data_IF_949181746069
#
_entry.id   IF_949181746069
#
_cell.length_a   1.000
_cell.length_b   1.000
_cell.length_c   1.000
_cell.angle_alpha   90.00
_cell.angle_beta   90.00
_cell.angle_gamma   90.00
#
_symmetry.space_group_name_H-M   'P 1'
#
loop_
_entity.id
_entity.type
_entity.pdbx_description
1 polymer ?
#
# COMPACT_ATOMS: atom_id res chain seq x y z
N UNK A 1 -0.74 22.04 15.65
CA UNK A 1 -1.18 20.95 14.63
C UNK A 1 -2.11 21.18 13.79
N UNK A 2 -2.16 20.81 12.45
CA UNK A 2 -3.03 21.16 11.68
C UNK A 2 -3.88 19.79 11.75
N UNK A 3 -5.50 20.49 11.52
CA UNK A 3 -6.46 18.75 12.19
C UNK A 3 -5.95 17.56 11.48
N UNK A 4 -5.40 17.74 10.21
CA UNK A 4 -4.76 16.41 9.48
C UNK A 4 -3.41 16.07 10.04
N UNK A 5 -3.10 16.48 10.82
CA UNK A 5 -1.74 15.84 11.84
C UNK A 5 -2.36 15.22 12.57
N UNK A 6 -3.03 16.03 13.69
CA UNK A 6 -3.67 15.02 14.65
C UNK A 6 -4.79 14.23 14.14
N UNK A 7 -5.18 14.08 12.99
CA UNK A 7 -5.94 12.68 12.75
C UNK A 7 -4.61 11.58 12.15
N UNK A 8 -3.99 11.85 12.00
CA UNK A 8 -3.05 10.72 11.42
C UNK A 8 -2.16 10.35 12.73
N UNK A 9 -1.91 11.08 13.50
CA UNK A 9 -1.65 10.64 14.50
C UNK A 9 -2.36 9.78 15.87
N UNK A 10 -3.46 9.85 15.31
CA UNK A 10 -4.41 9.41 16.55
C UNK A 10 -5.02 8.19 15.52
N UNK A 11 -4.60 8.43 14.07
CA UNK A 11 -4.89 6.96 13.58
C UNK A 11 -3.90 5.83 13.29
N UNK A 12 -2.50 6.30 14.36
CA UNK A 12 -1.42 5.48 14.58
C UNK A 12 -0.70 4.68 13.37
N UNK A 13 -0.72 5.46 12.28
CA UNK A 13 -0.31 4.69 10.83
C UNK A 13 1.27 4.28 11.33
N UNK A 14 2.33 4.74 11.43
CA UNK A 14 3.93 3.98 12.02
C UNK A 14 3.59 2.81 12.63
N UNK A 15 2.63 3.06 13.66
CA UNK A 15 2.49 1.92 14.76
C UNK A 15 1.75 0.59 13.75
N UNK A 16 0.75 0.56 13.21
CA UNK A 16 0.63 0.02 12.40
C UNK A 16 1.65 -0.31 11.27
N UNK A 17 2.13 0.11 11.03
CA UNK A 17 3.14 -0.62 9.63
C UNK A 17 4.13 -1.44 10.82
N UNK A 18 4.41 -0.69 11.71
CA UNK A 18 5.26 -1.89 12.43
C UNK A 18 4.89 -3.09 12.64
N UNK A 19 3.96 -3.19 13.63
CA UNK A 19 3.34 -4.35 14.01
C UNK A 19 2.57 -5.17 12.59
N UNK A 20 2.28 -4.55 11.44
CA UNK A 20 1.82 -5.26 10.21
C UNK A 20 3.44 -5.97 9.60
N UNK A 21 4.65 -5.25 9.67
CA UNK A 21 5.82 -6.03 9.57
C UNK A 21 5.77 -6.97 10.66
N UNK A 22 6.57 -6.75 11.62
CA UNK A 22 6.64 -7.77 12.78
C UNK A 22 5.66 -8.83 12.17
N UNK A 23 4.51 -9.17 12.30
CA UNK A 23 3.58 -10.25 11.76
C UNK A 23 3.26 -10.79 10.44
N UNK A 24 3.94 -10.11 9.75
CA UNK A 24 4.25 -10.91 7.91
C UNK A 24 5.62 -11.60 7.93
N UNK A 25 6.27 -10.96 9.05
CA UNK A 25 7.80 -11.91 9.06
C UNK A 25 7.57 -12.97 9.99
N UNK A 26 6.47 -13.34 11.07
CA UNK A 26 6.56 -14.32 11.97
C UNK A 26 5.77 -15.20 11.06
N UNK A 27 4.87 -14.67 10.19
CA UNK A 27 3.58 -15.39 8.89
C UNK A 27 4.57 -16.02 7.72
N UNK A 28 6.36 -15.93 7.58
CA UNK A 28 6.94 -16.00 6.27
C UNK A 28 6.34 -15.28 4.78
N UNK A 29 5.63 -14.35 5.66
CA UNK A 29 5.27 -12.77 4.44
C UNK A 29 5.96 -12.15 4.52
N UNK A 30 6.25 -11.09 3.14
CA UNK A 30 6.82 -10.21 2.69
C UNK A 30 5.64 -9.33 2.89
N UNK A 31 6.10 -8.01 3.23
CA UNK A 31 5.24 -6.30 3.33
C UNK A 31 6.06 -5.69 2.24
N UNK A 32 5.41 -5.02 1.08
CA UNK A 32 5.74 -4.19 0.37
C UNK A 32 5.24 -2.94 0.20
N UNK A 33 6.27 -1.47 0.99
CA UNK A 33 5.50 -0.88 0.99
C UNK A 33 5.31 0.44 -0.49
N UNK A 34 3.85 0.31 -1.03
CA UNK A 34 4.31 1.37 -2.35
C UNK A 34 3.15 2.83 -1.94
N UNK A 35 3.81 3.24 -2.56
CA UNK A 35 3.32 5.06 -2.61
C UNK A 35 1.76 5.12 -2.63
N UNK A 36 0.99 5.32 -1.46
CA UNK A 36 -0.31 6.03 -1.26
C UNK A 36 -0.85 7.25 -1.90
N UNK A 37 0.27 7.81 -2.99
CA UNK A 37 0.05 8.98 -3.23
C UNK A 37 -1.42 9.17 -4.57
N UNK A 38 -2.21 9.79 -4.78
CA UNK A 38 -3.52 9.86 -5.51
C UNK A 38 -4.07 8.87 -6.05
N UNK A 39 -3.74 7.63 -4.71
CA UNK A 39 -4.79 6.28 -4.94
C UNK A 39 -6.25 6.67 -4.97
N UNK A 40 -6.80 7.22 -4.45
CA UNK A 40 -8.44 7.40 -4.24
C UNK A 40 -8.93 8.29 -4.81
N UNK A 41 -7.49 9.07 -6.17
CA UNK A 41 -8.24 9.97 -7.07
C UNK A 41 -8.07 9.19 -8.48
N UNK A 42 -7.27 8.89 -8.63
CA UNK A 42 -7.03 8.13 -10.24
C UNK A 42 -7.69 6.84 -10.38
N UNK A 43 -8.20 7.11 -11.47
CA UNK A 43 -8.94 5.67 -11.92
C UNK A 43 -8.17 4.63 -12.05
N UNK A 44 -8.71 3.88 -10.91
CA UNK A 44 -7.64 1.99 -10.81
C UNK A 44 -8.21 1.31 -12.35
N UNK A 45 -9.46 1.98 -13.49
CA UNK A 45 -9.69 1.08 -14.69
C UNK A 45 -8.50 2.04 -15.83
N UNK A 46 -9.10 3.21 -15.87
CA UNK A 46 -8.41 4.28 -17.13
C UNK A 46 -7.53 4.73 -16.67
N UNK A 47 -6.81 5.40 -15.19
CA UNK A 47 -5.52 5.61 -14.70
C UNK A 47 -6.10 7.25 -15.04
N UNK A 48 -6.78 7.40 -15.50
CA UNK A 48 -7.49 9.12 -15.62
C UNK A 48 -7.52 9.59 -13.69
N UNK A 49 -6.82 10.85 -13.78
CA UNK A 49 -7.52 11.43 -12.44
C UNK A 49 -9.04 11.94 -12.04
N UNK A 50 -9.66 11.89 -11.29
CA UNK A 50 -10.75 11.98 -11.15
C UNK A 50 -11.25 13.15 -9.30
N UNK A 51 -10.67 14.19 -9.80
CA UNK A 51 -10.74 15.07 -8.69
C UNK A 51 -11.84 14.96 -7.72
N UNK A 52 -11.43 14.70 -6.22
CA UNK A 52 -12.96 14.57 -5.32
C UNK A 52 -12.46 14.79 -3.78
N UNK A 53 -13.83 15.71 -3.48
CA UNK A 53 -13.17 15.78 -2.04
C UNK A 53 -12.94 14.67 -0.52
N UNK A 54 -12.52 14.65 0.28
CA UNK A 54 -12.69 13.46 1.68
C UNK A 54 -13.55 12.97 2.09
N UNK A 55 -14.91 13.71 1.98
CA UNK A 55 -16.15 13.40 2.18
C UNK A 55 -16.79 12.32 1.14
N UNK A 56 -16.46 12.60 -0.77
CA UNK A 56 -16.86 11.83 -1.21
C UNK A 56 -16.38 10.67 -1.29
N UNK A 57 -17.28 9.56 -1.21
CA UNK A 57 -16.88 7.98 -0.81
C UNK A 57 -17.15 7.19 -1.84
N UNK A 58 -17.82 8.01 -2.78
CA UNK A 58 -17.76 7.08 -4.22
C UNK A 58 -16.73 7.43 -5.15
N UNK A 59 -16.75 6.55 -5.92
CA UNK A 59 -15.48 7.13 -7.34
C UNK A 59 -16.65 6.85 -8.59
N UNK A 60 -17.22 7.60 -9.37
CA UNK A 60 -17.41 7.86 -10.53
C UNK A 60 -16.42 8.28 -11.46
N UNK A 61 -16.00 7.43 -12.31
CA UNK A 61 -14.55 8.20 -13.36
C UNK A 61 -15.85 8.34 -14.87
N UNK A 62 -15.94 9.70 -14.90
CA UNK A 62 -16.42 10.82 -16.36
C UNK A 62 -15.75 10.13 -17.39
N UNK A 63 -14.37 9.53 -17.66
CA UNK A 63 -13.69 9.46 -18.22
C UNK A 63 -14.09 7.69 -18.95
N UNK A 64 -13.99 6.97 -18.28
CA UNK A 64 -14.24 5.07 -18.37
C UNK A 64 -15.44 4.82 -18.24
N UNK A 65 -16.49 5.41 -17.53
CA UNK A 65 -17.60 4.90 -16.52
C UNK A 65 -17.77 4.23 -15.48
N UNK A 66 -16.39 3.76 -15.72
CA UNK A 66 -15.96 3.05 -13.76
C UNK A 66 -16.39 3.66 -12.57
N UNK A 67 -17.55 2.46 -12.03
CA UNK A 67 -18.06 3.08 -10.47
C UNK A 67 -17.77 2.03 -9.27
N UNK A 68 -17.20 2.51 -8.40
CA UNK A 68 -17.09 1.64 -7.72
C UNK A 68 -17.08 2.72 -5.70
N UNK A 69 -16.87 1.56 -4.96
CA UNK A 69 -16.04 2.28 -3.70
C UNK A 69 -14.91 3.39 -3.85
N UNK A 70 -14.95 4.16 -2.90
CA UNK A 70 -13.33 5.20 -3.15
C UNK A 70 -12.43 4.49 -2.20
N UNK A 71 -12.65 3.51 -1.88
CA UNK A 71 -11.68 3.16 -0.81
C UNK A 71 -11.02 1.25 -1.68
N UNK A 72 -12.00 0.68 -2.38
CA UNK A 72 -12.22 0.25 -3.36
C UNK A 72 -11.11 0.52 -4.44
N UNK A 73 -11.10 1.46 -4.92
CA UNK A 73 -10.96 2.18 -6.02
C UNK A 73 -9.03 1.89 -5.55
N UNK A 74 -8.92 2.64 -4.73
CA UNK A 74 -7.56 2.95 -4.04
C UNK A 74 -6.89 1.87 -4.01
N UNK A 75 -7.24 0.49 -3.24
CA UNK A 75 -6.72 -0.09 -3.05
C UNK A 75 -6.46 -1.33 -4.41
N UNK A 76 -7.21 -0.88 -5.35
CA UNK A 76 -7.17 -1.94 -6.63
C UNK A 76 -5.55 -0.82 -7.15
N UNK A 77 -5.72 0.41 -7.20
CA UNK A 77 -4.72 1.10 -7.38
C UNK A 77 -2.75 0.96 -6.41
N UNK A 78 -3.44 0.53 -5.33
CA UNK A 78 -1.75 0.17 -4.37
C UNK A 78 -1.50 -1.42 -4.93
N UNK A 79 -2.98 -2.37 -5.25
CA UNK A 79 -2.35 -3.42 -6.01
C UNK A 79 -1.44 -3.99 -7.32
N UNK A 80 -2.13 -2.80 -7.70
CA UNK A 80 -1.41 -2.49 -9.67
C UNK A 80 0.13 -1.84 -9.32
N UNK A 81 0.21 -1.26 -8.67
CA UNK A 81 1.27 -0.66 -7.95
C UNK A 81 2.55 -1.17 -7.77
N UNK A 82 1.97 -2.63 -6.57
CA UNK A 82 2.83 -3.30 -6.27
C UNK A 82 2.92 -4.14 -7.44
N UNK A 83 2.66 -4.69 -7.95
CA UNK A 83 2.76 -5.60 -9.32
C UNK A 83 3.56 -5.49 -9.81
N UNK A 84 4.09 -4.44 -10.29
CA UNK A 84 6.00 -3.97 -10.83
C UNK A 84 7.11 -3.86 -9.89
N UNK A 85 6.97 -4.06 -8.64
CA UNK A 85 7.56 -5.13 -7.40
C UNK A 85 8.06 -6.83 -7.45
N UNK A 86 8.97 -6.87 -7.65
CA UNK A 86 9.74 -8.27 -7.76
C UNK A 86 9.14 -8.83 -6.43
N UNK A 87 8.50 -9.35 -6.53
CA UNK A 87 7.43 -9.75 -5.23
C UNK A 87 7.49 -11.30 -5.95
N UNK A 88 8.30 -11.82 -6.96
CA UNK A 88 8.02 -12.96 -6.96
C UNK A 88 9.63 -13.71 -6.86
N UNK A 89 10.29 -12.95 -6.96
CA UNK A 89 12.21 -13.30 -6.63
C UNK A 89 11.86 -13.40 -5.43
N UNK A 90 11.56 -12.75 -4.17
CA UNK A 90 11.51 -13.04 -3.13
C UNK A 90 11.27 -14.74 -2.54
N UNK A 91 9.56 -15.04 -3.27
CA UNK A 91 9.46 -16.25 -3.19
C UNK A 91 10.22 -17.79 -3.86
N UNK A 92 11.08 -17.30 -4.57
CA UNK A 92 11.95 -17.68 -5.75
C UNK A 92 13.27 -18.23 -4.51
N UNK A 93 13.98 -17.09 -3.86
CA UNK A 93 14.42 -17.08 -2.42
C UNK A 93 14.63 -18.10 -1.38
N UNK A 94 12.89 -18.00 -1.08
CA UNK A 94 12.47 -18.83 -0.09
C UNK A 94 12.14 -19.87 -0.11
N UNK A 95 12.38 -20.34 -1.54
CA UNK A 95 11.95 -22.00 -1.88
C UNK A 95 13.04 -22.90 -1.95
N UNK A 96 14.39 -22.00 -2.27
CA UNK A 96 15.53 -22.53 -2.33
C UNK A 96 17.00 -22.94 -1.87
N UNK A 97 17.12 -22.14 -0.22
CA UNK A 97 17.85 -21.93 0.50
C UNK A 97 17.89 -21.94 1.73
N UNK A 98 18.80 -23.34 2.13
CA UNK A 98 18.66 -23.01 3.56
C UNK A 98 19.91 -22.14 3.85
N UNK A 99 19.76 -21.20 3.97
CA UNK A 99 19.75 -19.74 4.66
C UNK A 99 19.13 -19.16 5.43
N UNK A 100 19.01 -19.65 6.30
CA UNK A 100 18.96 -18.91 7.72
C UNK A 100 19.22 -17.69 7.87
N UNK A 101 18.04 -16.87 8.27
CA UNK A 101 18.06 -15.69 9.39
C UNK A 101 18.96 -14.55 8.81
N UNK A 102 20.44 -14.50 7.61
CA UNK A 102 20.90 -12.78 7.85
C UNK A 102 20.55 -12.21 6.96
N UNK A 103 19.21 -12.62 6.05
CA UNK A 103 18.64 -11.92 4.72
C UNK A 103 17.53 -10.91 5.37
N UNK A 104 16.97 -11.29 6.63
CA UNK A 104 16.17 -10.41 7.41
C UNK A 104 17.18 -9.03 7.89
N UNK A 105 17.79 -8.50 7.36
CA UNK A 105 17.88 -7.28 8.15
C UNK A 105 18.51 -5.88 6.96
N UNK A 106 17.40 -5.62 5.82
CA UNK A 106 17.72 -4.75 5.11
C UNK A 106 16.63 -3.94 5.51
N UNK A 107 16.92 -2.54 5.70
CA UNK A 107 16.91 -1.85 6.38
C UNK A 107 15.44 -1.09 6.73
N UNK A 108 14.77 -1.29 8.04
CA UNK A 108 13.56 -0.06 8.46
C UNK A 108 13.69 1.21 8.44
N UNK A 109 14.86 1.31 8.00
CA UNK A 109 15.92 3.08 8.16
C UNK A 109 15.40 4.01 7.30
N UNK A 110 15.02 4.06 6.09
CA UNK A 110 14.53 4.43 5.38
C UNK A 110 13.07 4.80 4.85
N UNK A 111 12.15 4.75 5.59
CA UNK A 111 11.05 5.50 5.45
C UNK A 111 10.49 5.90 6.96
N UNK A 112 11.04 7.35 6.72
CA UNK A 112 10.56 8.73 7.14
C UNK A 112 10.16 9.52 6.32
#
# INVERSE_FOLDING_TARGET
>A
RTRLAKSVLDAGWSSFLSILTNKAVNAGLLVIPVSAHNTSQDCSNCGEKVPKKLHIRWHDCPHCGFSLDRDHNAAINIKNRALGHRVLKAKRLLSNSRIGLEAYTIPVLRLV
#
